data_IF_842547282053
#
_entry.id   IF_842547282053
#
_cell.length_a   1.000
_cell.length_b   1.000
_cell.length_c   1.000
_cell.angle_alpha   90.00
_cell.angle_beta   90.00
_cell.angle_gamma   90.00
#
_symmetry.space_group_name_H-M   'P 1'
#
loop_
_entity.id
_entity.type
_entity.pdbx_description
1 polymer ?
#
# COMPACT_ATOMS: atom_id res chain seq x y z
N UNK A 1 26.75 19.60 60.03
CA UNK A 1 25.69 20.42 59.33
C UNK A 1 26.64 20.96 58.00
N UNK A 2 26.13 20.63 56.55
CA UNK A 2 25.04 20.19 56.00
C UNK A 2 25.06 19.28 55.07
N UNK A 3 24.17 18.36 54.60
CA UNK A 3 23.56 17.23 54.15
C UNK A 3 23.34 18.67 52.04
N UNK A 4 24.47 18.59 51.46
CA UNK A 4 23.27 18.46 49.88
C UNK A 4 23.30 17.13 49.15
N UNK A 5 21.86 16.41 49.17
CA UNK A 5 21.98 15.40 47.87
C UNK A 5 21.28 15.79 46.40
N UNK A 6 22.22 16.04 45.46
CA UNK A 6 21.96 16.11 44.24
C UNK A 6 20.84 15.37 43.64
N UNK A 7 19.89 15.42 43.17
CA UNK A 7 18.73 14.83 42.32
C UNK A 7 19.17 14.69 41.43
N UNK A 8 19.13 13.39 40.62
CA UNK A 8 19.22 13.25 38.95
C UNK A 8 17.84 13.57 38.72
N UNK A 9 17.57 14.74 37.62
CA UNK A 9 16.87 15.22 36.88
C UNK A 9 16.36 14.32 35.53
N UNK A 10 15.73 13.30 35.46
CA UNK A 10 15.42 12.41 34.34
C UNK A 10 14.27 12.93 33.46
N UNK A 11 14.78 13.67 32.95
CA UNK A 11 13.88 14.25 31.39
C UNK A 11 13.26 12.98 30.69
N UNK A 12 12.46 13.07 31.34
CA UNK A 12 11.14 12.44 30.88
C UNK A 12 11.29 12.78 29.09
N UNK A 13 11.73 12.22 27.55
CA UNK A 13 11.58 12.49 26.32
C UNK A 13 9.95 11.88 26.32
N UNK A 14 9.02 12.88 26.18
CA UNK A 14 8.31 13.00 25.48
C UNK A 14 7.64 12.46 24.18
N UNK A 15 7.91 10.74 23.74
CA UNK A 15 7.65 10.71 22.94
C UNK A 15 6.23 11.21 22.19
N UNK A 16 6.62 12.06 21.06
CA UNK A 16 5.23 12.36 20.29
C UNK A 16 4.90 11.37 19.78
N UNK A 17 4.16 10.67 19.68
CA UNK A 17 3.07 9.94 19.60
C UNK A 17 2.38 10.35 18.33
N UNK A 18 2.63 10.43 16.96
CA UNK A 18 1.39 10.20 15.81
C UNK A 18 0.56 9.54 15.55
N UNK A 19 -0.23 9.82 16.84
CA UNK A 19 -1.64 8.70 16.44
C UNK A 19 -2.26 9.75 15.46
N UNK A 20 -1.47 8.50 14.15
CA UNK A 20 -1.92 8.48 12.69
C UNK A 20 -2.76 7.16 12.65
N UNK A 21 -4.38 7.22 13.22
CA UNK A 21 -5.52 6.46 13.84
C UNK A 21 -6.81 6.99 13.23
N UNK A 22 -6.88 6.85 11.88
CA UNK A 22 -7.96 7.54 11.29
C UNK A 22 -9.29 6.56 12.22
N UNK A 23 -9.64 6.62 13.50
CA UNK A 23 -10.31 6.30 13.88
C UNK A 23 -11.97 6.59 14.46
N UNK A 24 -13.10 7.25 13.70
CA UNK A 24 -13.81 8.19 13.84
C UNK A 24 -14.97 8.51 12.87
N UNK A 25 -15.74 7.78 13.26
CA UNK A 25 -17.64 8.60 12.47
C UNK A 25 -17.49 8.01 11.04
N UNK A 26 -16.16 8.72 10.59
CA UNK A 26 -15.92 7.99 9.21
C UNK A 26 -16.20 6.40 8.61
N UNK A 27 -15.95 5.97 9.37
CA UNK A 27 -15.77 4.49 9.41
C UNK A 27 -16.49 3.60 9.34
N UNK A 28 -17.50 4.33 10.19
CA UNK A 28 -19.15 3.86 10.43
C UNK A 28 -20.16 4.01 9.12
N UNK A 29 -20.21 4.92 8.81
CA UNK A 29 -20.26 5.37 7.34
C UNK A 29 -19.89 4.58 6.53
N UNK A 30 -18.64 4.30 6.06
CA UNK A 30 -18.26 3.23 5.25
C UNK A 30 -18.58 2.00 5.28
N UNK A 31 -18.55 1.36 6.65
CA UNK A 31 -19.27 -0.05 7.13
C UNK A 31 -20.92 -0.07 6.86
N UNK A 32 -21.88 0.69 6.83
CA UNK A 32 -22.99 0.98 6.65
C UNK A 32 -23.54 1.11 4.84
N UNK A 33 -22.40 1.52 4.15
CA UNK A 33 -22.44 1.94 2.72
C UNK A 33 -22.85 2.90 2.95
N UNK A 34 -23.24 3.81 3.75
CA UNK A 34 -23.89 5.12 3.46
C UNK A 34 -22.77 6.65 2.79
N UNK A 35 -21.72 6.06 2.73
CA UNK A 35 -20.52 7.07 2.45
C UNK A 35 -20.57 7.17 0.92
N UNK A 36 -19.96 8.43 0.52
CA UNK A 36 -19.48 8.41 -1.56
C UNK A 36 -18.08 7.41 -1.40
N UNK A 37 -18.33 6.94 -2.50
CA UNK A 37 -16.61 6.30 -2.61
C UNK A 37 -16.29 7.06 -2.91
N UNK A 38 -14.79 6.48 -2.28
CA UNK A 38 -13.42 7.63 -2.21
C UNK A 38 -12.30 6.68 -3.48
N UNK A 39 -11.92 7.35 -3.68
CA UNK A 39 -10.67 7.22 -4.84
C UNK A 39 -9.17 8.07 -4.48
N UNK A 40 -8.11 6.70 -4.66
CA UNK A 40 -6.62 7.61 -4.78
C UNK A 40 -5.84 7.17 -5.66
N UNK A 41 -4.96 7.78 -5.40
CA UNK A 41 -3.61 7.08 -6.14
C UNK A 41 -2.47 6.70 -6.35
N UNK A 42 -1.55 5.88 -6.30
CA UNK A 42 0.10 5.66 -6.29
C UNK A 42 0.15 5.33 -7.28
N UNK A 43 1.87 5.31 -7.13
CA UNK A 43 2.56 5.64 -8.11
C UNK A 43 3.85 4.73 -7.88
N UNK A 44 3.86 3.93 -8.50
CA UNK A 44 4.26 2.92 -8.23
C UNK A 44 5.50 2.23 -9.54
N UNK A 45 5.95 3.08 -10.37
CA UNK A 45 7.06 3.53 -11.49
C UNK A 45 7.83 3.82 -10.86
N UNK A 46 9.01 3.00 -10.43
CA UNK A 46 10.69 3.39 -10.08
C UNK A 46 11.49 3.94 -10.93
N UNK A 47 12.23 5.57 -10.42
CA UNK A 47 12.37 6.15 -11.44
C UNK A 47 11.56 6.63 -12.60
N UNK A 48 10.11 6.54 -12.34
CA UNK A 48 9.99 7.00 -13.55
C UNK A 48 9.55 8.29 -13.17
N UNK A 49 9.18 9.19 -14.29
CA UNK A 49 8.82 11.34 -13.85
C UNK A 49 7.65 11.15 -13.24
N UNK A 50 7.21 12.43 -12.04
CA UNK A 50 5.68 12.39 -12.17
C UNK A 50 4.70 12.85 -13.01
N UNK A 51 3.76 12.04 -12.58
CA UNK A 51 2.19 11.72 -13.29
C UNK A 51 1.40 12.08 -12.40
N UNK A 52 0.06 13.22 -13.60
CA UNK A 52 -1.19 13.17 -13.44
C UNK A 52 -1.97 12.55 -12.99
N UNK A 53 -2.72 11.99 -11.97
CA UNK A 53 -4.09 11.10 -12.13
C UNK A 53 -4.97 11.50 -12.60
N UNK A 54 -6.44 11.16 -13.58
CA UNK A 54 -6.78 11.18 -13.48
C UNK A 54 -8.73 10.72 -13.61
N UNK A 55 -9.31 11.13 -13.44
CA UNK A 55 -10.87 10.79 -12.93
C UNK A 55 -11.91 11.16 -14.32
N UNK A 56 -12.49 10.20 -15.02
CA UNK A 56 -13.38 10.85 -15.90
C UNK A 56 -12.80 12.11 -16.70
N UNK A 57 -11.39 12.13 -17.26
CA UNK A 57 -10.56 12.40 -18.39
C UNK A 57 -10.49 14.10 -17.90
N UNK A 58 -10.52 14.06 -15.97
CA UNK A 58 -9.97 15.21 -15.38
C UNK A 58 -9.07 14.94 -14.17
N UNK A 59 -8.07 15.90 -14.04
CA UNK A 59 -7.44 15.42 -12.81
C UNK A 59 -7.86 16.05 -11.37
N UNK A 60 -8.71 14.89 -10.47
CA UNK A 60 -8.81 15.89 -9.13
C UNK A 60 -8.15 16.93 -8.63
N UNK A 61 -8.77 17.58 -7.50
CA UNK A 61 -7.76 18.46 -6.43
C UNK A 61 -6.81 17.56 -6.29
N UNK A 62 -4.95 18.11 -6.07
CA UNK A 62 -4.31 17.16 -4.74
C UNK A 62 -4.10 15.66 -6.01
N UNK A 63 -4.36 15.59 -7.38
CA UNK A 63 -3.76 14.25 -7.95
C UNK A 63 -3.16 14.83 -8.59
N UNK A 64 -2.02 15.76 -8.63
CA UNK A 64 -1.05 15.80 -9.74
C UNK A 64 0.19 16.11 -9.31
N UNK A 65 1.53 15.97 -10.46
CA UNK A 65 2.22 15.69 -9.84
C UNK A 65 2.79 14.92 -8.92
N UNK A 66 2.50 13.98 -9.17
CA UNK A 66 2.71 12.52 -8.08
C UNK A 66 4.21 11.92 -8.71
N UNK A 67 5.23 11.99 -7.83
CA UNK A 67 6.07 11.32 -7.90
C UNK A 67 6.36 9.93 -7.48
N UNK A 68 7.05 8.83 -7.77
CA UNK A 68 7.68 7.73 -7.40
C UNK A 68 6.96 7.46 -5.79
N UNK A 69 6.47 6.70 -5.47
CA UNK A 69 6.31 6.45 -4.02
C UNK A 69 5.62 7.39 -3.60
N UNK A 70 4.44 8.18 -4.23
CA UNK A 70 3.50 9.31 -4.09
C UNK A 70 2.16 8.71 -3.92
N UNK A 71 1.36 8.71 -2.79
CA UNK A 71 0.41 8.05 -2.56
C UNK A 71 -0.46 9.59 -2.21
N UNK A 72 -1.65 9.70 -2.98
CA UNK A 72 -2.33 10.89 -3.24
C UNK A 72 -3.88 10.93 -1.95
N UNK A 73 -3.81 11.85 -1.58
CA UNK A 73 -5.71 11.89 -0.55
C UNK A 73 -6.65 11.13 -1.42
N UNK A 74 -7.01 10.38 -0.36
CA UNK A 74 -8.48 10.09 -0.99
C UNK A 74 -9.49 11.32 -1.27
N UNK A 75 -10.17 11.07 -2.25
CA UNK A 75 -11.58 12.41 -3.05
C UNK A 75 -12.17 10.87 -3.52
N UNK A 76 -13.42 11.76 -2.45
CA UNK A 76 -14.85 11.26 -3.41
C UNK A 76 -14.78 11.46 -4.85
N UNK A 77 -15.62 9.96 -5.22
CA UNK A 77 -15.98 9.79 -6.51
C UNK A 77 -17.84 9.48 -6.38
N UNK A 78 -18.39 10.03 -7.85
CA UNK A 78 -19.64 9.51 -8.14
C UNK A 78 -19.59 7.88 -8.19
N UNK A 79 -20.85 7.14 -7.72
CA UNK A 79 -21.30 6.07 -7.76
C UNK A 79 -21.49 5.60 -9.30
N UNK A 80 -21.59 4.54 -9.90
CA UNK A 80 -21.44 4.05 -11.15
C UNK A 80 -20.38 3.44 -12.02
N UNK A 81 -20.17 3.82 -13.38
CA UNK A 81 -19.23 3.33 -14.12
C UNK A 81 -18.51 4.43 -14.05
N UNK A 82 -16.85 4.45 -13.63
CA UNK A 82 -15.81 5.69 -13.49
C UNK A 82 -14.90 4.97 -14.69
N UNK A 83 -14.20 5.72 -15.47
CA UNK A 83 -13.13 5.69 -16.16
C UNK A 83 -11.53 6.39 -15.20
N UNK A 84 -10.69 5.55 -15.55
CA UNK A 84 -9.34 6.14 -14.56
C UNK A 84 -8.37 5.87 -15.13
N UNK A 85 -7.49 7.26 -15.50
CA UNK A 85 -6.01 6.99 -15.94
C UNK A 85 -5.11 7.53 -15.66
N UNK A 86 -3.67 7.44 -15.77
CA UNK A 86 -2.66 8.64 -15.41
C UNK A 86 -1.93 9.18 -17.05
N UNK A 87 -1.43 10.44 -16.96
CA UNK A 87 -1.11 11.06 -17.73
C UNK A 87 0.64 11.61 -17.47
N UNK A 88 1.33 12.31 -18.27
CA UNK A 88 2.60 12.78 -18.22
C UNK A 88 2.07 14.00 -17.27
N UNK A 89 2.57 14.24 -16.23
CA UNK A 89 2.77 15.44 -15.72
C UNK A 89 1.84 16.96 -16.50
N UNK A 90 0.88 17.74 -16.20
CA UNK A 90 0.44 18.38 -17.28
C UNK A 90 -0.26 18.69 -18.57
N UNK A 91 -0.31 17.40 -18.27
CA UNK A 91 -1.05 16.94 -19.65
C UNK A 91 -2.17 15.73 -19.75
N UNK A 92 -3.37 15.89 -20.47
CA UNK A 92 -4.51 15.06 -20.50
C UNK A 92 -4.20 13.50 -21.17
N UNK A 93 -3.35 13.45 -21.99
CA UNK A 93 -2.63 12.39 -22.87
C UNK A 93 -2.84 11.25 -22.14
N UNK A 94 -3.55 9.87 -21.73
CA UNK A 94 -3.47 9.13 -20.76
C UNK A 94 -2.10 8.10 -21.64
N UNK A 95 -1.54 7.68 -20.35
CA UNK A 95 -0.26 7.11 -20.16
C UNK A 95 -0.60 5.35 -20.40
N UNK A 96 -1.60 5.39 -19.79
CA UNK A 96 -2.61 3.75 -19.12
C UNK A 96 -3.86 4.45 -18.41
N UNK A 97 -5.13 3.69 -18.85
CA UNK A 97 -6.13 3.74 -18.47
C UNK A 97 -6.79 2.71 -18.17
N UNK A 98 -8.28 2.57 -16.87
CA UNK A 98 -8.68 1.28 -16.99
C UNK A 98 -10.54 1.97 -16.59
N UNK A 99 -11.10 0.93 -16.14
CA UNK A 99 -12.74 1.71 -15.91
C UNK A 99 -12.75 0.36 -14.70
N UNK A 100 -13.72 1.20 -13.58
CA UNK A 100 -14.23 0.64 -12.51
C UNK A 100 -15.79 0.39 -13.66
N UNK A 101 -16.65 -0.65 -13.44
CA UNK A 101 -17.57 -0.84 -14.05
C UNK A 101 -18.98 -0.17 -13.74
N UNK A 102 -18.32 -0.15 -12.22
CA UNK A 102 -19.75 0.19 -10.50
C UNK A 102 -19.14 0.28 -9.42
N UNK A 103 -18.78 2.09 -9.30
CA UNK A 103 -17.97 1.91 -8.36
C UNK A 103 -18.94 2.63 -7.27
N UNK A 104 -19.31 1.79 -6.01
CA UNK A 104 -20.13 1.42 -4.53
C UNK A 104 -20.06 2.65 -3.81
N UNK A 105 -20.84 2.44 -3.25
CA UNK A 105 -20.85 3.49 -1.76
C UNK A 105 -20.21 2.75 -0.73
N UNK A 106 -19.81 3.07 0.22
CA UNK A 106 -18.70 2.41 1.37
C UNK A 106 -17.51 1.73 0.90
N UNK A 107 -17.25 1.78 0.00
CA UNK A 107 -15.89 1.36 -0.84
C UNK A 107 -15.07 2.24 -1.37
N UNK A 108 -13.42 1.91 -1.14
CA UNK A 108 -12.38 3.03 -1.29
C UNK A 108 -11.57 2.08 -2.89
N UNK A 109 -11.62 2.98 -3.43
CA UNK A 109 -11.04 3.11 -4.78
C UNK A 109 -9.41 2.95 -4.74
N UNK A 110 -8.34 1.56 -5.39
CA UNK A 110 -7.35 2.33 -5.58
C UNK A 110 -6.63 2.23 -6.62
N UNK A 111 -5.77 3.21 -7.02
CA UNK A 111 -5.24 3.15 -8.80
C UNK A 111 -4.02 3.08 -8.90
N UNK A 112 -3.56 2.36 -9.14
CA UNK A 112 -1.98 2.11 -9.60
C UNK A 112 -1.56 2.39 -10.82
N UNK A 113 -0.76 3.41 -10.75
CA UNK A 113 0.90 3.64 -12.28
C UNK A 113 2.06 2.35 -12.14
N UNK A 114 1.71 1.15 -12.98
CA UNK A 114 2.33 0.43 -12.94
C UNK A 114 3.20 0.27 -14.27
N UNK A 115 4.67 -0.34 -13.95
CA UNK A 115 5.65 -0.19 -15.47
C UNK A 115 4.87 -1.29 -15.79
N UNK A 116 5.41 -1.48 -17.22
CA UNK A 116 4.59 -2.90 -18.21
C UNK A 116 5.94 -2.92 -19.09
N UNK A 117 6.00 -4.57 -20.17
CA UNK A 117 6.99 -4.48 -20.67
C UNK A 117 7.19 -4.25 -21.33
N UNK A 118 6.10 -3.63 -22.51
CA UNK A 118 5.91 -3.17 -23.76
C UNK A 118 5.03 -1.64 -23.81
N UNK A 119 4.96 -1.03 -22.61
CA UNK A 119 3.76 -0.03 -22.71
C UNK A 119 3.66 0.43 -21.14
N UNK A 120 3.27 1.45 -21.18
CA UNK A 120 3.03 1.86 -19.29
C UNK A 120 1.59 1.03 -19.02
N UNK A 121 1.48 0.58 -17.89
CA UNK A 121 0.73 -0.28 -17.28
C UNK A 121 -0.56 0.34 -16.48
N UNK A 122 -1.56 -0.12 -15.61
CA UNK A 122 -2.22 0.79 -14.39
C UNK A 122 -2.78 -0.49 -13.88
N UNK A 123 -2.73 -0.60 -12.31
CA UNK A 123 -3.62 -1.44 -11.39
C UNK A 123 -4.60 -0.95 -11.28
N UNK A 124 -5.64 -1.56 -10.42
CA UNK A 124 -7.53 -1.18 -10.33
C UNK A 124 -7.58 -2.10 -8.82
N UNK A 125 -8.09 -1.63 -7.73
CA UNK A 125 -8.55 -2.20 -6.82
C UNK A 125 -9.55 -1.59 -6.60
N UNK A 126 -10.77 -2.38 -6.11
CA UNK A 126 -11.71 -1.99 -5.74
C UNK A 126 -11.84 -2.90 -3.97
N UNK A 127 -12.21 -1.95 -3.35
CA UNK A 127 -12.10 -2.15 -1.86
C UNK A 127 -13.33 -2.02 -0.99
N UNK A 128 -13.74 -3.17 -1.14
CA UNK A 128 -15.30 -2.75 -0.02
C UNK A 128 -15.36 -2.62 1.57
N UNK A 129 -15.16 -1.91 2.45
CA UNK A 129 -14.75 -1.46 3.82
C UNK A 129 -15.70 -1.99 4.70
N UNK A 130 -15.95 -3.53 4.61
CA UNK A 130 -16.28 -4.13 5.84
C UNK A 130 -15.67 -4.56 7.07
N UNK A 131 -15.20 -4.03 7.86
CA UNK A 131 -14.56 -4.10 8.88
C UNK A 131 -15.09 -4.39 10.13
N UNK A 132 -16.36 -4.45 10.25
CA UNK A 132 -17.21 -4.42 11.55
C UNK A 132 -16.76 -3.11 12.68
N UNK A 133 -18.20 -2.12 13.08
CA UNK A 133 -18.20 -1.55 13.62
C UNK A 133 -16.77 -1.68 15.00
N UNK A 134 -17.10 -2.72 15.62
CA UNK A 134 -16.14 -2.71 16.95
C UNK A 134 -14.57 -3.37 17.06
N UNK A 135 -14.56 -3.71 15.29
CA UNK A 135 -13.02 -4.00 14.95
C UNK A 135 -11.89 -2.94 15.05
N UNK A 136 -10.72 -2.74 16.10
CA UNK A 136 -9.79 -2.25 15.65
C UNK A 136 -8.48 -2.94 14.94
N UNK A 137 -9.06 -3.99 14.31
CA UNK A 137 -7.64 -4.69 13.23
C UNK A 137 -7.59 -3.03 12.36
N UNK A 138 -5.88 -4.40 12.06
CA UNK A 138 -5.55 -3.50 10.80
C UNK A 138 -6.03 -4.26 9.73
N UNK A 139 -6.26 -3.57 8.21
CA UNK A 139 -6.43 -4.07 6.75
C UNK A 139 -4.74 -4.24 6.00
N UNK A 140 -4.99 -5.49 5.70
CA UNK A 140 -3.97 -5.69 4.70
C UNK A 140 -4.50 -6.08 3.14
N UNK A 141 -3.80 -5.53 2.20
CA UNK A 141 -3.64 -5.93 1.08
C UNK A 141 -2.73 -6.40 0.07
N UNK A 142 -2.27 -7.19 -0.24
CA UNK A 142 -1.31 -7.56 -1.10
C UNK A 142 -1.72 -6.70 -2.78
N UNK A 143 -0.56 -6.32 -3.14
CA UNK A 143 -0.25 -6.48 -5.40
C UNK A 143 1.04 -6.42 -5.38
N UNK A 144 1.01 -7.13 -6.73
CA UNK A 144 2.18 -7.07 -7.75
C UNK A 144 2.09 -6.30 -8.66
N UNK A 145 3.15 -4.77 -8.47
CA UNK A 145 3.64 -3.93 -9.36
C UNK A 145 4.61 -4.11 -10.48
N UNK A 146 5.51 -5.44 -9.84
CA UNK A 146 6.70 -6.00 -10.96
C UNK A 146 6.32 -6.97 -11.76
N UNK A 147 6.09 -5.92 -13.09
CA UNK A 147 5.93 -6.59 -14.13
C UNK A 147 7.24 -8.06 -14.37
N UNK A 148 7.94 -7.90 -14.00
CA UNK A 148 9.43 -9.02 -13.95
C UNK A 148 8.98 -9.79 -12.64
N UNK A 149 8.91 -9.71 -12.04
CA UNK A 149 8.12 -10.97 -10.62
C UNK A 149 7.77 -12.01 -11.25
N UNK A 150 7.88 -13.24 -10.97
CA UNK A 150 7.07 -14.31 -10.80
C UNK A 150 6.06 -14.37 -9.61
N UNK A 151 4.52 -14.76 -10.07
CA UNK A 151 3.73 -14.27 -8.49
C UNK A 151 4.32 -15.07 -7.51
N UNK A 152 3.95 -13.84 -6.53
CA UNK A 152 4.51 -14.00 -4.94
C UNK A 152 3.85 -14.79 -4.14
N UNK A 153 4.49 -15.21 -3.32
CA UNK A 153 3.77 -15.46 -1.71
C UNK A 153 4.74 -14.28 -0.76
N UNK A 154 3.64 -13.90 -0.20
CA UNK A 154 3.84 -12.85 1.08
C UNK A 154 3.43 -12.98 2.10
N UNK A 155 4.42 -12.81 3.29
CA UNK A 155 4.21 -13.70 4.50
C UNK A 155 4.08 -12.73 5.53
N UNK A 156 3.34 -12.49 6.36
CA UNK A 156 3.05 -11.68 7.63
C UNK A 156 3.58 -11.75 8.89
N UNK A 157 4.54 -12.08 9.35
CA UNK A 157 5.01 -12.89 10.82
C UNK A 157 5.43 -11.85 11.57
N UNK A 158 5.47 -12.40 12.74
CA UNK A 158 5.47 -11.84 13.70
C UNK A 158 7.12 -11.42 14.70
N UNK A 159 7.21 -10.65 14.64
CA UNK A 159 8.92 -10.52 14.56
C UNK A 159 9.66 -11.08 15.13
N UNK A 160 9.09 -12.29 16.18
CA UNK A 160 9.72 -12.92 16.91
C UNK A 160 9.87 -14.37 16.32
N UNK A 161 9.44 -14.47 15.05
CA UNK A 161 9.19 -15.91 14.73
C UNK A 161 9.09 -15.72 13.19
N UNK A 162 10.32 -15.27 12.23
CA UNK A 162 10.75 -15.36 10.76
C UNK A 162 10.24 -16.89 9.96
N UNK A 163 10.32 -17.83 10.77
CA UNK A 163 11.10 -19.06 10.09
C UNK A 163 9.32 -19.42 9.55
N UNK A 164 9.16 -19.62 8.21
CA UNK A 164 8.27 -19.70 7.48
C UNK A 164 7.87 -20.86 6.24
N UNK A 165 8.95 -21.90 7.14
CA UNK A 165 8.78 -23.12 6.66
C UNK A 165 7.61 -24.18 6.87
N UNK A 166 6.99 -23.86 8.07
CA UNK A 166 5.49 -24.53 7.90
C UNK A 166 4.20 -23.02 7.78
N UNK A 167 4.43 -22.12 7.73
CA UNK A 167 3.63 -21.23 7.48
C UNK A 167 3.01 -21.25 6.16
N UNK A 168 1.45 -20.74 6.18
CA UNK A 168 1.14 -20.49 4.74
C UNK A 168 1.11 -19.28 4.86
N UNK A 169 1.50 -18.84 2.99
CA UNK A 169 1.35 -17.21 3.05
C UNK A 169 0.31 -16.65 3.31
N UNK A 170 0.09 -15.03 3.71
CA UNK A 170 -0.74 -14.25 4.66
C UNK A 170 -1.49 -14.05 3.24
N UNK A 171 -0.90 -14.00 2.09
CA UNK A 171 -1.43 -13.14 0.79
C UNK A 171 -0.46 -14.15 -0.18
N UNK A 172 -1.19 -15.28 -0.98
CA UNK A 172 -0.50 -16.16 -1.85
C UNK A 172 -0.62 -16.00 -2.92
N UNK A 173 -0.06 -16.38 -4.03
CA UNK A 173 0.11 -16.49 -5.66
C UNK A 173 -0.39 -14.95 -5.93
N UNK A 174 0.08 -13.47 -5.33
CA UNK A 174 0.41 -12.25 -6.07
C UNK A 174 0.47 -12.43 -7.41
N UNK A 175 -0.48 -12.42 -8.59
CA UNK A 175 0.24 -12.38 -9.61
C UNK A 175 0.21 -10.68 -10.02
N UNK A 176 1.41 -10.59 -10.98
CA UNK A 176 1.48 -9.14 -11.38
C UNK A 176 -0.24 -8.38 -11.63
N UNK A 177 -0.36 -7.51 -11.50
CA UNK A 177 -1.41 -6.85 -11.57
C UNK A 177 -2.82 -6.54 -10.68
N UNK A 178 -2.25 -7.86 -10.29
CA UNK A 178 -3.57 -8.35 -9.29
C UNK A 178 -3.51 -8.01 -7.33
N UNK A 179 -4.58 -7.76 -7.06
CA UNK A 179 -4.38 -7.69 -5.12
C UNK A 179 -4.89 -9.13 -5.07
N UNK A 180 -4.54 -9.68 -3.74
CA UNK A 180 -5.11 -10.45 -2.83
C UNK A 180 -4.85 -9.97 -1.32
N UNK A 181 -6.25 -10.42 -0.99
CA UNK A 181 -7.42 -10.14 -1.45
C UNK A 181 -7.60 -9.74 -2.99
N UNK A 182 -8.67 -10.11 -3.68
CA UNK A 182 -9.38 -9.63 -4.89
C UNK A 182 -9.61 -8.86 -5.00
N UNK A 183 -9.95 -7.80 -6.18
CA UNK A 183 -10.42 -6.50 -6.43
C UNK A 183 -11.86 -6.85 -6.22
N UNK A 184 -12.77 -6.57 -5.41
CA UNK A 184 -14.09 -6.69 -4.92
C UNK A 184 -13.91 -7.70 -3.61
N UNK A 185 -13.31 -7.44 -3.10
CA UNK A 185 -12.97 -9.10 -1.90
C UNK A 185 -12.90 -7.86 -0.87
N UNK A 186 -12.75 -7.66 0.61
CA UNK A 186 -12.46 -7.23 1.67
C UNK A 186 -11.12 -7.34 1.91
N UNK A 187 -10.37 -6.51 2.74
CA UNK A 187 -8.99 -6.92 3.05
C UNK A 187 -9.11 -7.49 4.27
N UNK A 188 -7.69 -8.38 4.51
CA UNK A 188 -7.57 -9.36 5.80
C UNK A 188 -7.17 -8.38 7.09
N UNK A 189 -8.06 -8.88 7.88
CA UNK A 189 -7.72 -8.42 9.41
C UNK A 189 -6.56 -8.81 10.07
N UNK A 190 -5.87 -7.95 10.66
CA UNK A 190 -4.72 -8.22 11.03
C UNK A 190 -4.92 -7.70 12.80
N UNK A 191 -4.20 -8.47 13.76
CA UNK A 191 -4.19 -7.23 15.16
C UNK A 191 -2.95 -6.33 14.84
N UNK A 192 -2.87 -5.52 15.17
CA UNK A 192 -1.75 -4.56 15.65
C UNK A 192 -0.71 -4.99 16.46
N UNK A 193 0.76 -4.87 15.90
CA UNK A 193 1.84 -5.82 16.91
C UNK A 193 3.58 -5.51 16.13
N UNK A 194 4.16 -6.15 16.29
CA UNK A 194 5.68 -5.71 15.31
C UNK A 194 5.89 -7.28 14.57
N UNK A 195 5.85 -6.98 13.44
CA UNK A 195 6.18 -7.57 12.52
C UNK A 195 6.89 -7.45 11.32
N UNK A 196 7.43 -8.80 10.85
CA UNK A 196 8.00 -8.45 9.10
C UNK A 196 7.46 -9.42 8.43
N UNK A 197 7.71 -8.71 7.14
CA UNK A 197 7.01 -9.05 5.72
C UNK A 197 8.53 -9.54 4.97
N UNK A 198 8.03 -10.69 4.75
CA UNK A 198 9.48 -11.95 3.70
C UNK A 198 8.29 -12.01 2.54
N UNK A 199 8.84 -12.02 1.14
CA UNK A 199 8.19 -12.72 -0.34
C UNK A 199 9.16 -13.28 -0.24
N UNK A 200 8.34 -14.84 -1.06
CA UNK A 200 9.13 -16.04 -2.03
C UNK A 200 8.48 -15.96 -3.38
N UNK A 201 9.03 -17.10 -4.08
CA UNK A 201 8.47 -17.24 -5.10
C UNK A 201 7.40 -18.02 -4.79
N UNK A 202 6.03 -17.51 -5.61
CA UNK A 202 4.69 -18.60 -5.14
C UNK A 202 5.10 -20.39 -5.04
N UNK A 203 4.89 -20.46 -4.14
CA UNK A 203 4.74 -22.22 -3.80
C UNK A 203 6.77 -22.65 -3.14
N UNK A 204 7.12 -22.01 -3.36
CA UNK A 204 8.87 -22.07 -2.57
C UNK A 204 8.24 -21.06 -1.11
N UNK A 205 9.32 -21.96 -0.24
CA UNK A 205 9.57 -21.67 0.89
C UNK A 205 10.65 -20.70 1.26
N UNK A 206 11.83 -20.58 -0.15
CA UNK A 206 13.28 -19.75 0.07
C UNK A 206 12.77 -17.96 -0.37
N UNK A 207 13.54 -17.63 0.90
CA UNK A 207 13.14 -16.15 0.65
C UNK A 207 13.76 -15.26 -0.44
N UNK A 208 13.04 -14.60 -1.13
CA UNK A 208 13.89 -13.39 -2.05
C UNK A 208 13.65 -11.99 -1.39
N UNK A 209 13.03 -11.73 -0.66
CA UNK A 209 12.69 -10.58 -0.01
C UNK A 209 12.42 -10.55 1.52
N UNK A 210 13.27 -9.74 2.79
CA UNK A 210 12.36 -9.77 4.21
C UNK A 210 13.25 -8.58 4.52
N UNK A 211 12.07 -7.79 5.31
CA UNK A 211 11.93 -6.76 5.90
C UNK A 211 12.93 -6.40 6.98
N UNK A 212 13.09 -5.46 7.45
CA UNK A 212 13.31 -4.78 8.91
C UNK A 212 12.12 -5.16 9.51
N UNK A 213 11.77 -5.43 10.93
CA UNK A 213 11.21 -5.40 12.03
C UNK A 213 10.06 -3.90 11.72
N UNK A 214 8.69 -4.03 11.63
CA UNK A 214 8.12 -2.56 11.52
C UNK A 214 7.00 -2.96 12.73
N UNK A 215 6.61 -1.63 13.15
CA UNK A 215 5.03 -1.61 13.94
C UNK A 215 3.62 -1.84 12.95
N UNK A 216 2.87 -2.58 12.90
CA UNK A 216 1.63 -2.35 12.27
C UNK A 216 0.66 -1.75 13.56
N UNK A 217 0.09 -0.71 13.21
CA UNK A 217 -0.92 -0.31 14.23
C UNK A 217 -2.24 -0.40 14.04
N UNK A 218 -3.21 -0.92 14.98
CA UNK A 218 -4.46 -0.85 15.25
C UNK A 218 -4.77 -0.01 13.78
N UNK A 219 -6.06 -0.32 13.82
CA UNK A 219 -6.80 0.64 12.18
C UNK A 219 -6.06 1.55 11.43
N UNK A 220 -4.89 0.28 11.09
CA UNK A 220 -3.98 1.04 9.90
C UNK A 220 -4.56 0.29 8.62
N UNK A 221 -4.37 0.67 7.36
CA UNK A 221 -5.05 0.51 6.29
C UNK A 221 -3.96 0.53 5.22
N UNK A 222 -3.15 -0.73 4.98
CA UNK A 222 -2.06 -1.24 4.04
C UNK A 222 -2.18 -2.06 3.14
N UNK A 223 -1.37 -1.35 1.85
CA UNK A 223 -1.42 -2.08 0.59
C UNK A 223 -0.10 -2.28 0.81
N UNK A 224 0.40 -3.63 0.85
CA UNK A 224 2.05 -4.04 0.58
C UNK A 224 2.03 -4.49 -0.87
N UNK A 225 2.64 -3.76 -1.74
CA UNK A 225 2.93 -3.54 -2.83
C UNK A 225 4.78 -3.71 -3.34
N UNK A 226 4.41 -5.11 -4.30
CA UNK A 226 5.64 -5.31 -4.96
C UNK A 226 6.50 -4.36 -5.79
N UNK A 227 7.09 -4.13 -6.10
CA UNK A 227 7.71 -2.94 -6.95
C UNK A 227 9.07 -3.80 -7.67
N UNK A 228 9.59 -3.31 -8.92
CA UNK A 228 10.75 -3.83 -9.49
C UNK A 228 11.95 -2.57 -8.55
N UNK A 229 12.89 -3.32 -8.47
CA UNK A 229 14.30 -2.82 -8.13
C UNK A 229 14.79 -1.33 -9.23
N UNK A 230 14.65 -0.15 -8.51
CA UNK A 230 15.00 0.54 -9.78
C UNK A 230 16.58 0.59 -10.19
N UNK A 231 16.18 1.29 -11.48
CA UNK A 231 17.95 2.06 -11.97
C UNK A 231 18.34 1.68 -13.46
N UNK A 232 17.59 1.18 -13.92
CA UNK A 232 18.09 0.78 -15.47
C UNK A 232 17.14 0.08 -16.41
N UNK A 233 16.92 1.14 -17.46
CA UNK A 233 16.05 -0.45 -18.74
C UNK A 233 16.84 -1.31 -19.54
N UNK A 234 17.71 -1.88 -18.74
CA UNK A 234 18.30 -2.65 -18.97
C UNK A 234 18.29 -4.33 -18.01
N UNK A 235 17.44 -4.85 -18.27
CA UNK A 235 17.17 -6.61 -17.97
C UNK A 235 16.66 -6.41 -16.96
N UNK A 236 15.81 -6.45 -16.76
CA UNK A 236 15.00 -7.11 -14.91
C UNK A 236 15.70 -8.52 -15.13
N UNK A 237 16.25 -8.98 -14.17
CA UNK A 237 16.04 -10.39 -13.58
C UNK A 237 15.37 -10.93 -12.93
N UNK A 238 15.33 -11.95 -13.25
CA UNK A 238 13.48 -12.77 -11.99
C UNK A 238 13.89 -12.52 -10.82
N UNK A 239 13.26 -12.11 -9.46
CA UNK A 239 13.74 -12.23 -8.10
C UNK A 239 13.80 -11.36 -7.40
N UNK A 240 13.73 -9.96 -8.30
CA UNK A 240 14.96 -8.47 -7.75
C UNK A 240 13.64 -7.77 -7.59
N UNK A 241 13.44 -7.71 -6.35
CA UNK A 241 11.33 -6.71 -6.15
C UNK A 241 12.06 -5.94 -4.92
N UNK A 242 11.81 -4.73 -4.68
CA UNK A 242 11.47 -4.37 -3.07
C UNK A 242 10.00 -4.30 -2.78
N UNK A 243 9.51 -4.14 -1.71
CA UNK A 243 8.10 -4.00 -1.11
C UNK A 243 7.97 -2.27 -0.54
N UNK A 244 6.91 -1.96 -0.94
CA UNK A 244 6.34 -0.61 -1.00
C UNK A 244 5.07 -0.54 0.04
N UNK A 245 4.95 0.00 0.82
CA UNK A 245 4.33 -0.04 1.50
C UNK A 245 3.09 1.09 1.84
N UNK A 246 2.16 1.10 0.85
CA UNK A 246 1.14 2.15 1.20
C UNK A 246 -0.04 2.40 2.14
N UNK A 247 0.50 3.75 3.21
CA UNK A 247 -0.87 3.99 4.16
C UNK A 247 -1.52 4.95 3.64
N UNK A 248 -2.81 4.04 4.00
CA UNK A 248 -4.53 4.82 3.51
C UNK A 248 -4.20 5.97 3.25
N UNK A 249 -4.39 6.03 1.62
CA UNK A 249 -4.50 7.33 1.32
C UNK A 249 -4.48 9.24 1.80
N UNK A 250 -2.99 9.36 2.15
CA UNK A 250 -2.77 10.28 2.74
C UNK A 250 -1.60 11.03 2.34
N UNK A 251 -1.42 11.87 1.47
CA UNK A 251 0.07 12.45 0.72
C UNK A 251 1.09 13.53 1.67
N UNK A 252 0.54 13.58 2.94
CA UNK A 252 1.39 13.66 3.94
C UNK A 252 2.36 12.28 4.74
N UNK A 253 2.33 11.46 4.08
CA UNK A 253 2.61 10.00 4.28
C UNK A 253 2.90 8.76 3.00
N UNK A 254 3.83 9.77 2.08
CA UNK A 254 4.18 8.90 1.40
C UNK A 254 4.36 6.93 1.21
N UNK A 255 4.25 6.25 0.40
CA UNK A 255 4.09 4.82 0.70
C UNK A 255 5.93 4.97 1.18
N UNK A 256 6.13 4.09 2.02
CA UNK A 256 7.65 3.68 2.62
C UNK A 256 8.03 2.48 1.76
N UNK A 257 9.26 2.39 1.47
CA UNK A 257 10.10 1.08 0.58
C UNK A 257 10.41 0.65 1.34
N UNK A 258 10.91 -0.53 2.29
CA UNK A 258 11.08 -2.02 3.12
C UNK A 258 12.13 -1.95 2.64
N UNK A 259 13.39 -1.81 3.39
CA UNK A 259 14.72 -2.56 2.90
C UNK A 259 14.70 -3.94 2.85
N UNK A 260 15.35 -4.60 2.01
CA UNK A 260 15.38 -5.94 1.79
C UNK A 260 16.83 -6.25 3.10
N UNK A 261 16.76 -6.66 4.27
CA UNK A 261 17.77 -7.55 4.43
C UNK A 261 18.34 -8.65 4.57
N UNK A 262 17.95 -9.33 3.59
CA UNK A 262 18.67 -10.52 2.82
C UNK A 262 19.97 -9.73 1.90
N UNK A 263 19.82 -8.60 1.24
CA UNK A 263 20.72 -7.99 0.42
C UNK A 263 21.06 -6.58 1.16
N UNK A 264 20.57 -5.58 1.61
CA UNK A 264 20.76 -4.70 2.36
C UNK A 264 20.33 -3.65 1.60
N UNK A 265 19.08 -3.91 0.34
CA UNK A 265 18.84 -2.83 -0.72
C UNK A 265 17.71 -2.10 0.24
#
# INVERSE_FOLDING_TARGET
MKMIRTMAAVAAVASVLSACGGGGTSDVGKELGLTNPEIHFIHAIPGGPAVDFLVNGTAPSGQTNVSYKGVTNFTNINTGSTTVAYSATGTTAALASGNFPDVAKGHEYTVLALPGLAAPDIGLIDDPFDKGLLSNSARLRGFNASANATNLDLYLVQATSTDITSVSPTMAGVSFKNAVPASGQDSIYVSGGQYVLIATVAGSKTPIFQSQSFSLSNNADWLVTSVPIAGTLSQLVPGQIHLLIAQNGNTSTPSVELSNTLTGQ
#
